data_IF_482588893414
#
_entry.id   IF_482588893414
#
_cell.length_a   1.000
_cell.length_b   1.000
_cell.length_c   1.000
_cell.angle_alpha   90.00
_cell.angle_beta   90.00
_cell.angle_gamma   90.00
#
_symmetry.space_group_name_H-M   'P 1'
#
loop_
_entity.id
_entity.type
_entity.pdbx_description
1 polymer ?
#
# COMPACT_ATOMS: atom_id res chain seq x y z
N UNK A 1 24.84 12.58 0.36
CA UNK A 1 23.07 13.13 0.89
C UNK A 1 22.37 11.64 0.47
N UNK A 2 21.69 11.31 1.37
CA UNK A 2 20.39 10.79 1.83
C UNK A 2 19.40 10.87 0.40
N UNK A 3 19.48 10.21 -0.70
CA UNK A 3 18.36 10.44 -1.42
C UNK A 3 17.00 9.95 -0.58
N UNK A 4 16.33 10.76 -0.46
CA UNK A 4 14.97 10.54 0.56
C UNK A 4 14.12 10.32 -0.53
N UNK A 5 13.45 9.02 -1.22
CA UNK A 5 12.26 8.58 -1.80
C UNK A 5 11.06 9.21 -1.44
N UNK A 6 10.04 10.04 -1.75
CA UNK A 6 9.00 10.24 -0.82
C UNK A 6 7.36 9.95 -1.21
N UNK A 7 7.10 9.74 0.01
CA UNK A 7 5.96 8.61 -0.23
C UNK A 7 5.11 9.71 -1.78
N UNK A 8 4.46 8.94 -2.34
CA UNK A 8 3.42 9.12 -3.26
C UNK A 8 2.61 10.16 -2.80
N UNK A 9 1.60 10.78 -2.98
CA UNK A 9 0.86 12.09 -2.26
C UNK A 9 -0.52 11.03 -2.26
N UNK A 10 -0.92 11.08 -1.56
CA UNK A 10 -2.31 10.54 -1.95
C UNK A 10 -3.83 10.46 -3.03
N UNK A 11 -3.53 11.59 -3.60
CA UNK A 11 -3.74 11.98 -4.82
C UNK A 11 -3.97 11.04 -5.87
N UNK A 12 -1.99 11.28 -6.55
CA UNK A 12 -1.34 10.60 -7.35
C UNK A 12 -1.67 8.94 -7.08
N UNK A 13 -1.98 8.62 -5.93
CA UNK A 13 -2.03 7.14 -5.70
C UNK A 13 -4.27 7.08 -6.50
N UNK A 14 -4.55 7.88 -5.80
CA UNK A 14 -6.33 7.76 -6.47
C UNK A 14 -5.99 8.01 -8.26
N UNK A 15 -5.04 9.06 -8.58
CA UNK A 15 -5.39 9.11 -10.01
C UNK A 15 -4.45 8.01 -10.86
N UNK A 16 -3.84 7.19 -10.57
CA UNK A 16 -3.05 5.94 -10.67
C UNK A 16 -4.33 4.98 -10.82
N UNK A 17 -4.60 4.78 -9.79
CA UNK A 17 -6.13 4.13 -10.08
C UNK A 17 -7.16 4.01 -10.81
N UNK A 18 -7.80 5.39 -10.92
CA UNK A 18 -8.59 5.77 -11.89
C UNK A 18 -7.81 6.04 -13.37
N UNK A 19 -6.69 6.25 -13.63
CA UNK A 19 -6.16 5.98 -14.90
C UNK A 19 -6.40 4.88 -15.65
N UNK A 20 -6.30 3.70 -14.07
CA UNK A 20 -6.17 1.97 -14.82
C UNK A 20 -8.12 2.03 -14.29
N UNK A 21 -8.58 2.83 -14.48
CA UNK A 21 -10.39 2.70 -14.71
C UNK A 21 -11.26 2.02 -13.35
N UNK A 22 -10.14 2.14 -12.27
CA UNK A 22 -10.68 1.63 -10.82
C UNK A 22 -10.70 2.80 -9.85
N UNK A 23 -11.13 2.44 -8.51
CA UNK A 23 -11.67 3.35 -7.53
C UNK A 23 -11.32 2.44 -6.28
N UNK A 24 -10.64 3.18 -4.96
CA UNK A 24 -10.39 2.83 -4.01
C UNK A 24 -11.21 1.69 -3.69
N UNK A 25 -12.54 2.39 -3.24
CA UNK A 25 -13.95 1.35 -2.87
C UNK A 25 -14.11 0.53 -3.92
N UNK A 26 -14.28 0.25 -4.65
CA UNK A 26 -13.92 -1.08 -6.05
C UNK A 26 -12.88 -1.83 -5.74
N UNK A 27 -11.88 -1.94 -5.21
CA UNK A 27 -10.58 -2.41 -4.80
C UNK A 27 -10.55 -3.16 -3.35
N UNK A 28 -11.41 -2.34 -2.75
CA UNK A 28 -11.73 -2.90 -0.97
C UNK A 28 -12.73 -3.41 -1.43
N UNK A 29 -14.20 -3.52 -1.98
CA UNK A 29 -14.84 -5.00 -2.38
C UNK A 29 -13.68 -5.77 -3.20
N UNK A 30 -13.24 -5.72 -3.69
CA UNK A 30 -12.42 -6.96 -4.24
C UNK A 30 -11.68 -7.71 -3.53
N UNK A 31 -10.87 -7.16 -2.49
CA UNK A 31 -10.20 -7.62 -1.27
C UNK A 31 -11.05 -8.05 -0.34
N UNK A 32 -12.55 -8.02 -0.42
CA UNK A 32 -13.82 -8.73 1.00
C UNK A 32 -13.52 -8.06 2.32
N UNK A 33 -13.25 -6.47 1.44
CA UNK A 33 -13.28 -5.10 2.53
C UNK A 33 -14.49 -4.37 2.53
N UNK A 34 -14.64 -3.39 3.40
CA UNK A 34 -15.22 -2.48 3.26
C UNK A 34 -14.63 -1.42 2.35
N UNK A 35 -15.63 -0.78 1.68
CA UNK A 35 -15.24 0.08 0.83
C UNK A 35 -14.32 1.49 1.23
N UNK A 36 -14.60 1.78 2.68
CA UNK A 36 -13.95 2.66 2.82
C UNK A 36 -12.68 2.11 4.01
N UNK A 37 -12.31 0.93 4.05
CA UNK A 37 -11.35 0.25 4.85
C UNK A 37 -9.81 0.45 4.09
N UNK A 38 -9.98 0.48 2.65
CA UNK A 38 -8.50 0.90 1.81
C UNK A 38 -8.16 1.70 2.14
N UNK A 39 -8.95 2.60 2.32
CA UNK A 39 -8.83 4.25 2.03
C UNK A 39 -7.75 4.42 3.80
N UNK A 40 -7.92 4.04 4.82
CA UNK A 40 -6.80 3.89 5.44
C UNK A 40 -5.36 3.83 5.43
N UNK A 41 -4.91 2.61 4.29
CA UNK A 41 -3.59 2.24 4.17
C UNK A 41 -3.12 3.92 3.39
N UNK A 42 -3.60 5.31 2.48
CA UNK A 42 -2.95 6.63 1.94
C UNK A 42 -2.42 7.35 3.40
N UNK A 43 -3.08 7.11 4.89
CA UNK A 43 -2.68 7.89 5.92
C UNK A 43 -1.91 6.68 7.18
N UNK A 44 -2.18 6.07 6.96
CA UNK A 44 -1.42 5.12 8.26
C UNK A 44 -0.76 3.34 7.68
N UNK A 45 0.18 3.39 7.41
CA UNK A 45 1.03 2.08 8.38
C UNK A 45 -0.07 1.05 8.26
N UNK A 46 0.01 0.76 6.90
CA UNK A 46 -1.02 -0.87 7.12
C UNK A 46 -0.13 -1.99 5.70
N UNK A 47 0.46 -2.83 5.60
CA UNK A 47 1.03 -3.61 4.95
C UNK A 47 -0.04 -4.40 4.26
N UNK A 48 -0.74 -5.27 4.66
CA UNK A 48 -2.14 -5.58 3.68
C UNK A 48 -2.80 -4.71 3.16
N UNK A 49 -3.18 -3.27 3.58
CA UNK A 49 -4.06 -2.74 2.32
C UNK A 49 -3.22 -1.64 1.07
N UNK A 50 -1.79 -1.87 1.75
CA UNK A 50 -0.54 -0.93 0.77
C UNK A 50 -0.08 -2.19 -0.61
N UNK A 51 -0.25 -3.48 0.09
CA UNK A 51 -0.02 -4.87 -1.02
C UNK A 51 -0.84 -4.80 -1.78
N UNK A 52 -2.32 -4.55 -1.54
CA UNK A 52 -3.62 -4.48 -1.76
C UNK A 52 -3.77 -3.62 -3.12
N UNK A 53 -3.29 -2.50 -2.66
CA UNK A 53 -2.87 -0.97 -3.97
C UNK A 53 -1.88 -1.50 -5.00
N UNK A 54 -1.00 -1.61 -4.10
CA UNK A 54 0.71 -1.64 -5.29
C UNK A 54 0.32 -2.36 -5.90
N UNK A 55 -0.53 -4.00 -5.53
CA UNK A 55 -0.56 -5.28 -6.70
C UNK A 55 -1.38 -4.93 -7.23
N UNK A 56 -2.86 -3.87 -7.45
CA UNK A 56 -3.22 -3.63 -8.58
C UNK A 56 -2.94 -2.56 -9.18
N UNK A 57 -1.66 -1.74 -8.82
CA UNK A 57 -0.91 -0.68 -9.47
C UNK A 57 0.49 -1.62 -10.27
N UNK A 58 0.77 -3.29 -10.30
CA UNK A 58 1.58 -3.81 -10.33
C UNK A 58 3.23 -3.27 -9.76
N UNK A 59 3.09 -2.43 -9.51
CA UNK A 59 4.50 -2.07 -8.75
C UNK A 59 4.34 -2.80 -7.34
N UNK A 60 6.06 -2.35 -6.45
CA UNK A 60 6.02 -2.74 -5.15
C UNK A 60 6.00 -1.80 -4.57
N UNK A 61 5.94 -2.37 -2.89
CA UNK A 61 4.23 -0.79 -2.50
C UNK A 61 5.80 -0.08 -1.74
N UNK A 62 6.98 -0.54 -1.86
CA UNK A 62 8.30 0.78 -1.74
C UNK A 62 8.40 1.65 -2.85
N UNK A 63 7.99 1.04 -4.12
CA UNK A 63 7.63 2.72 -4.71
C UNK A 63 6.79 3.63 -4.46
N UNK A 64 5.48 3.39 -3.96
CA UNK A 64 4.62 4.23 -3.28
C UNK A 64 4.63 4.80 -2.21
N UNK A 65 5.46 4.03 -0.95
CA UNK A 65 5.82 4.08 -0.08
C UNK A 65 6.92 3.81 0.41
N UNK A 66 7.94 4.56 -0.43
CA UNK A 66 9.33 4.43 -0.41
C UNK A 66 9.95 4.39 1.81
N UNK A 67 9.11 5.54 2.15
CA UNK A 67 9.58 6.32 3.91
C UNK A 67 9.01 4.72 4.83
N UNK A 68 8.69 3.82 4.23
CA UNK A 68 7.87 2.68 5.00
C UNK A 68 8.34 1.93 5.04
N UNK A 69 9.16 1.67 3.59
CA UNK A 69 9.95 0.09 3.43
C UNK A 69 11.41 0.19 2.90
N UNK A 70 11.90 1.71 3.29
CA UNK A 70 13.48 1.73 3.13
C UNK A 70 13.86 2.22 4.79
N UNK A 71 14.94 1.61 5.67
CA UNK A 71 15.88 2.51 6.20
C UNK A 71 16.30 3.69 5.77
N UNK A 72 15.81 4.56 6.70
CA UNK A 72 16.17 6.44 6.40
C UNK A 72 17.82 6.72 6.74
N UNK A 73 18.39 5.46 7.34
CA UNK A 73 19.48 5.69 7.32
C UNK A 73 20.79 5.02 6.65
N UNK A 74 20.25 3.44 6.74
CA UNK A 74 20.96 2.52 5.66
C UNK A 74 20.60 2.58 4.27
N UNK A 75 19.29 2.73 4.03
CA UNK A 75 18.86 2.70 2.62
C UNK A 75 18.17 0.90 2.48
N UNK A 76 18.53 0.48 3.08
CA UNK A 76 18.44 -1.15 3.23
C UNK A 76 16.80 -1.15 3.10
N UNK A 77 16.10 -2.24 2.00
CA UNK A 77 14.64 -2.33 2.14
C UNK A 77 14.43 -3.50 3.58
N UNK A 78 13.72 -2.93 4.10
CA UNK A 78 12.77 -3.19 5.16
C UNK A 78 11.60 -4.01 4.99
N UNK A 79 12.11 -5.58 5.21
CA UNK A 79 10.76 -6.53 4.83
C UNK A 79 9.58 -6.49 5.83
N UNK A 80 8.35 -6.20 5.44
CA UNK A 80 7.32 -5.84 6.22
C UNK A 80 6.60 -6.88 6.25
N UNK A 81 6.66 -7.77 7.19
CA UNK A 81 6.07 -9.00 7.27
C UNK A 81 4.07 -8.54 7.30
N UNK A 82 3.54 -9.15 6.42
CA UNK A 82 2.07 -9.13 6.47
C UNK A 82 1.76 -10.13 7.77
N UNK A 83 0.50 -9.69 8.95
CA UNK A 83 -0.07 -10.23 9.37
C UNK A 83 -0.97 -11.16 8.72
N UNK A 84 -0.36 -12.44 8.81
CA UNK A 84 -0.70 -13.13 8.43
C UNK A 84 -2.27 -13.90 9.34
N UNK A 85 -3.81 -13.84 8.80
CA UNK A 85 -4.41 -14.18 9.98
C UNK A 85 -4.05 -15.89 10.01
N UNK A 86 -3.80 -16.35 11.62
CA UNK A 86 -3.78 -17.11 11.83
C UNK A 86 -5.04 -18.25 11.38
N UNK A 87 -5.29 -18.96 10.17
CA UNK A 87 -7.11 -19.74 10.08
C UNK A 87 -7.29 -20.50 11.30
N UNK A 88 -7.95 -19.91 12.25
CA UNK A 88 -8.65 -20.91 13.21
C UNK A 88 -9.99 -21.57 12.41
N UNK A 89 -9.44 -22.79 11.70
CA UNK A 89 -10.17 -23.55 11.75
C UNK A 89 -11.67 -23.92 12.58
N UNK A 90 -12.49 -23.86 12.90
CA UNK A 90 -13.43 -23.96 14.06
C UNK A 90 -13.48 -25.64 13.81
#
# INVERSE_FOLDING_TARGET
MILRKSDWHPADIIAALRKRGTTLAAISRHAGLSSSTLANALSRPWPKGEWIIANFLEIHPSEIWPSRYFNPITGELLERKIREKVSTSR
#
